data_IF_365163380168
#
_entry.id   IF_365163380168
#
_cell.length_a   1.000
_cell.length_b   1.000
_cell.length_c   1.000
_cell.angle_alpha   90.00
_cell.angle_beta   90.00
_cell.angle_gamma   90.00
#
_symmetry.space_group_name_H-M   'P 1'
#
loop_
_entity.id
_entity.type
_entity.pdbx_description
1 polymer ?
#
# COMPACT_ATOMS: atom_id res chain seq x y z
N UNK A 1 4.24 -14.25 -17.80
CA UNK A 1 2.57 -14.65 -17.45
C UNK A 1 2.82 -15.92 -16.28
N UNK A 2 3.22 -17.14 -16.55
CA UNK A 2 2.99 -18.29 -15.86
C UNK A 2 3.83 -18.27 -14.29
N UNK A 3 4.98 -17.63 -14.03
CA UNK A 3 5.46 -16.76 -13.13
C UNK A 3 4.85 -15.89 -12.30
N UNK A 4 4.05 -15.05 -12.78
CA UNK A 4 3.26 -13.78 -11.77
C UNK A 4 1.91 -14.50 -11.38
N UNK A 5 1.45 -15.79 -11.99
CA UNK A 5 0.39 -16.64 -11.72
C UNK A 5 0.65 -17.13 -10.17
N UNK A 6 1.54 -18.31 -10.14
CA UNK A 6 2.63 -18.17 -9.86
C UNK A 6 2.88 -17.77 -8.45
N UNK A 7 3.53 -16.64 -8.48
CA UNK A 7 3.35 -15.86 -7.25
C UNK A 7 2.64 -15.04 -6.54
N UNK A 8 1.34 -14.51 -7.47
CA UNK A 8 0.14 -14.56 -6.94
C UNK A 8 -0.84 -15.57 -6.41
N UNK A 9 -0.62 -16.80 -6.89
CA UNK A 9 -1.14 -17.78 -5.98
C UNK A 9 -0.22 -18.32 -4.58
N UNK A 10 0.69 -18.05 -4.56
CA UNK A 10 1.76 -18.34 -3.29
C UNK A 10 1.14 -17.52 -2.57
N UNK A 11 1.67 -16.36 -2.88
CA UNK A 11 1.08 -14.93 -2.44
C UNK A 11 -0.26 -15.30 -1.48
N UNK A 12 -1.09 -15.56 -1.93
CA UNK A 12 -2.51 -15.91 -1.02
C UNK A 12 -2.65 -16.95 -0.15
N UNK A 13 -1.68 -18.04 -0.68
CA UNK A 13 -1.70 -19.03 0.37
C UNK A 13 -0.96 -18.56 1.73
N UNK A 14 0.39 -17.53 1.57
CA UNK A 14 1.04 -16.95 2.65
C UNK A 14 0.59 -16.30 3.28
N UNK A 15 -1.02 -15.45 2.56
CA UNK A 15 -1.62 -14.41 3.00
C UNK A 15 -2.44 -15.27 4.67
N UNK A 16 -3.11 -16.50 3.42
CA UNK A 16 -3.92 -17.21 4.56
C UNK A 16 -3.26 -17.34 5.88
N UNK A 17 -2.16 -18.20 5.76
CA UNK A 17 -1.55 -18.41 6.86
C UNK A 17 -1.06 -17.40 8.05
N UNK A 18 -0.67 -16.26 7.11
CA UNK A 18 -0.94 -15.00 7.87
C UNK A 18 -1.68 -14.28 8.80
N UNK A 19 -2.52 -14.34 8.05
CA UNK A 19 -3.62 -14.17 8.87
C UNK A 19 -4.41 -15.01 10.13
N UNK A 20 -4.87 -15.97 9.75
CA UNK A 20 -5.20 -17.25 10.63
C UNK A 20 -4.21 -17.34 11.83
N UNK A 21 -2.92 -16.95 12.01
CA UNK A 21 -2.39 -17.22 13.05
C UNK A 21 -2.27 -16.21 13.99
N UNK A 22 -3.19 -14.99 13.42
CA UNK A 22 -3.26 -13.90 14.64
C UNK A 22 -3.90 -14.11 15.97
N UNK A 23 -3.58 -13.68 17.05
CA UNK A 23 -4.19 -13.50 18.23
C UNK A 23 -5.84 -12.58 18.44
N UNK A 24 -6.62 -13.34 19.08
CA UNK A 24 -7.81 -12.64 18.66
C UNK A 24 -8.33 -11.08 19.27
N UNK A 25 -7.52 -10.73 20.10
CA UNK A 25 -7.39 -9.43 20.77
C UNK A 25 -6.58 -8.19 19.71
N UNK A 26 -6.08 -8.48 18.66
CA UNK A 26 -4.97 -8.03 17.72
C UNK A 26 -5.91 -8.22 16.15
N UNK A 27 -7.25 -8.34 16.17
CA UNK A 27 -7.87 -8.73 14.58
C UNK A 27 -8.31 -7.12 14.49
N UNK A 28 -8.90 -6.11 15.30
CA UNK A 28 -9.36 -4.74 15.55
C UNK A 28 -8.12 -4.46 14.72
N UNK A 29 -6.82 -4.22 15.52
CA UNK A 29 -5.47 -3.44 15.07
C UNK A 29 -4.99 -4.03 13.32
N UNK A 30 -5.10 -5.68 13.32
CA UNK A 30 -5.00 -6.42 12.20
C UNK A 30 -5.48 -5.55 10.87
N UNK A 31 -6.43 -5.09 11.08
CA UNK A 31 -7.66 -4.56 9.86
C UNK A 31 -6.84 -3.06 9.82
N UNK A 32 -6.75 -2.28 10.52
CA UNK A 32 -5.94 -1.24 10.65
C UNK A 32 -4.42 -1.58 9.58
N UNK A 33 -3.76 -2.48 10.30
CA UNK A 33 -2.70 -2.36 9.57
C UNK A 33 -2.46 -2.77 7.76
N UNK A 34 -3.74 -3.71 7.70
CA UNK A 34 -4.29 -4.36 6.53
C UNK A 34 -4.79 -2.97 5.34
N UNK A 35 -5.45 -2.47 6.24
CA UNK A 35 -5.75 -0.70 5.17
C UNK A 35 -4.69 0.33 5.18
N UNK A 36 -3.82 -0.05 6.33
CA UNK A 36 -2.50 1.18 5.80
C UNK A 36 -1.58 0.39 4.69
N UNK A 37 -1.97 -0.77 4.58
CA UNK A 37 -0.59 -1.46 3.18
C UNK A 37 -1.41 -2.04 2.17
N UNK A 38 -2.78 -1.56 2.20
CA UNK A 38 -3.20 -1.27 0.73
C UNK A 38 -2.82 -0.58 -0.50
N UNK A 39 -2.19 0.77 0.53
CA UNK A 39 -1.90 1.55 0.00
C UNK A 39 -0.56 1.64 -1.07
N UNK A 40 -0.10 0.31 -1.70
CA UNK A 40 0.66 -0.25 -2.45
C UNK A 40 0.38 0.00 -3.51
N UNK A 41 -0.82 0.76 -3.91
CA UNK A 41 -1.51 1.61 -4.94
C UNK A 41 -0.52 2.58 -5.88
N UNK A 42 0.04 3.35 -3.97
CA UNK A 42 0.80 4.55 -4.47
C UNK A 42 2.10 4.53 -5.26
N UNK A 43 2.58 3.02 -5.49
CA UNK A 43 3.24 3.04 -6.96
C UNK A 43 2.85 2.79 -7.62
N UNK A 44 1.87 2.13 -8.41
CA UNK A 44 1.11 2.63 -9.53
C UNK A 44 0.47 3.77 -9.92
N UNK A 45 0.16 4.59 -8.85
CA UNK A 45 0.05 6.33 -9.04
C UNK A 45 1.33 6.88 -9.67
N UNK A 46 2.78 6.95 -8.42
CA UNK A 46 3.93 7.55 -9.12
C UNK A 46 4.03 7.11 -10.58
N UNK A 47 4.15 5.70 -10.98
CA UNK A 47 4.65 5.67 -12.45
C UNK A 47 3.33 6.07 -13.42
N UNK A 48 2.18 6.26 -13.07
CA UNK A 48 0.99 7.15 -13.61
C UNK A 48 1.23 8.36 -13.98
N UNK A 49 1.81 9.18 -12.74
CA UNK A 49 2.23 10.96 -12.88
C UNK A 49 3.32 10.90 -13.40
N UNK A 50 4.62 10.09 -13.32
CA UNK A 50 5.72 10.21 -13.97
C UNK A 50 5.55 10.03 -15.94
N UNK A 51 4.11 9.48 -16.10
CA UNK A 51 4.44 9.39 -17.59
C UNK A 51 5.04 8.13 -18.01
N UNK A 52 5.15 7.18 -17.41
CA UNK A 52 5.83 5.93 -18.08
C UNK A 52 4.38 5.26 -18.33
N UNK A 53 4.76 4.78 -19.78
CA UNK A 53 3.60 4.17 -20.41
C UNK A 53 3.95 2.49 -20.32
N UNK A 54 2.75 2.65 -19.62
CA UNK A 54 1.72 0.91 -19.80
C UNK A 54 1.61 0.88 -20.71
N UNK A 55 1.65 1.03 -22.03
CA UNK A 55 1.89 0.86 -23.36
C UNK A 55 2.77 1.06 -24.14
N UNK A 56 4.57 0.96 -23.92
CA UNK A 56 5.08 0.44 -25.10
C UNK A 56 5.89 2.05 -25.52
N UNK A 57 5.99 3.17 -24.94
CA UNK A 57 6.16 4.63 -25.49
C UNK A 57 7.77 4.61 -24.95
N UNK A 58 8.56 5.30 -25.34
CA UNK A 58 10.46 5.20 -24.75
C UNK A 58 9.82 6.07 -23.55
N UNK A 59 10.84 5.30 -22.75
CA UNK A 59 11.67 5.72 -21.31
C UNK A 59 12.63 7.08 -21.21
N UNK A 60 12.14 7.78 -21.45
CA UNK A 60 12.66 9.00 -22.65
C UNK A 60 11.75 10.04 -21.35
N UNK A 61 12.33 10.41 -19.82
CA UNK A 61 12.00 10.93 -19.13
C UNK A 61 12.30 12.55 -19.40
N UNK A 62 10.93 12.90 -20.18
CA UNK A 62 11.35 14.34 -20.86
C UNK A 62 10.15 14.97 -20.04
N UNK A 63 10.39 16.08 -19.71
CA UNK A 63 9.28 17.22 -19.03
C UNK A 63 7.88 16.61 -19.94
N UNK A 64 7.03 15.80 -19.61
CA UNK A 64 5.86 15.57 -20.03
C UNK A 64 4.87 16.75 -19.84
N UNK A 65 4.82 17.37 -20.91
CA UNK A 65 3.41 18.01 -20.68
C UNK A 65 2.20 18.02 -19.91
N UNK A 66 1.54 18.62 -19.00
CA UNK A 66 0.89 18.10 -17.73
C UNK A 66 -0.65 17.61 -18.56
N UNK A 67 -0.85 16.53 -18.53
CA UNK A 67 -1.75 15.69 -19.35
C UNK A 67 -2.78 15.08 -18.24
N UNK A 68 -3.90 15.00 -18.64
CA UNK A 68 -5.36 14.84 -17.44
C UNK A 68 -4.42 13.34 -16.54
N UNK A 69 -3.81 12.52 -17.38
CA UNK A 69 -3.17 11.54 -16.70
C UNK A 69 -2.72 11.66 -15.53
N UNK A 70 -1.38 12.12 -16.18
CA UNK A 70 -0.19 12.80 -14.88
C UNK A 70 -1.17 13.89 -13.66
N UNK A 71 -2.02 14.37 -14.13
CA UNK A 71 -2.99 15.18 -13.18
C UNK A 71 -3.44 14.13 -12.14
N UNK A 72 -4.57 13.20 -12.53
CA UNK A 72 -4.89 12.08 -11.85
C UNK A 72 -4.04 11.50 -11.08
N UNK A 73 -3.00 10.65 -11.79
CA UNK A 73 -2.06 10.67 -10.86
C UNK A 73 -1.26 11.17 -9.76
N UNK A 74 -1.08 12.16 -9.97
CA UNK A 74 -0.39 13.09 -8.72
C UNK A 74 -1.73 13.20 -7.36
N UNK A 75 -3.11 13.35 -7.58
CA UNK A 75 -4.07 13.53 -7.20
C UNK A 75 -4.63 12.20 -6.24
N UNK A 76 -4.57 10.66 -6.89
CA UNK A 76 -3.83 9.46 -6.16
C UNK A 76 -2.67 9.32 -5.31
N UNK A 77 -1.24 10.22 -5.95
CA UNK A 77 -0.40 9.80 -5.22
C UNK A 77 -0.81 10.32 -3.75
N UNK A 78 -1.53 11.79 -3.73
CA UNK A 78 -1.95 12.20 -2.83
C UNK A 78 -2.85 11.32 -1.79
N UNK A 79 -3.81 11.37 -2.36
CA UNK A 79 -4.87 10.14 -1.62
C UNK A 79 -4.45 8.93 -1.08
N UNK A 80 -3.00 8.27 -1.46
CA UNK A 80 -2.44 6.88 -1.36
C UNK A 80 -1.64 7.45 -0.01
N UNK A 81 -1.04 8.83 -0.12
CA UNK A 81 -0.29 8.61 1.06
C UNK A 81 -1.03 9.40 2.40
N UNK A 82 -2.28 9.81 2.26
CA UNK A 82 -3.12 10.64 3.51
C UNK A 82 -3.32 8.51 4.26
N UNK A 83 -3.72 7.54 3.57
CA UNK A 83 -4.28 6.00 3.51
C UNK A 83 -2.52 5.71 4.51
N UNK A 84 -1.49 5.99 3.98
CA UNK A 84 -0.13 5.49 4.36
C UNK A 84 -0.26 6.18 5.78
N UNK A 85 0.05 7.49 5.60
CA UNK A 85 0.09 7.95 7.03
C UNK A 85 -0.67 7.83 7.77
N UNK A 86 -2.35 7.90 7.64
CA UNK A 86 -3.19 7.70 8.72
C UNK A 86 -3.18 5.72 9.11
N UNK A 87 -3.06 5.48 8.39
CA UNK A 87 -3.02 3.98 8.65
C UNK A 87 -2.14 3.51 9.48
N UNK A 88 -0.96 3.87 9.19
CA UNK A 88 0.58 3.55 10.21
C UNK A 88 0.47 4.08 11.80
N UNK A 89 -0.24 5.48 11.63
CA UNK A 89 -0.51 6.23 12.98
C UNK A 89 -1.14 5.25 13.70
N UNK A 90 -2.44 5.36 13.08
CA UNK A 90 -3.91 5.35 13.69
C UNK A 90 -3.13 3.01 14.26
N UNK A 91 -2.99 2.36 13.68
CA UNK A 91 -2.22 1.21 13.85
C UNK A 91 -1.32 1.29 15.38
N UNK A 92 0.04 2.12 14.82
CA UNK A 92 0.51 2.52 15.87
C UNK A 92 -0.08 2.85 17.17
N UNK A 93 -0.58 3.74 17.38
CA UNK A 93 -1.74 4.18 18.66
C UNK A 93 -2.35 3.19 18.95
N UNK A 94 -3.17 2.19 18.02
CA UNK A 94 -3.99 0.73 18.73
C UNK A 94 -2.76 -0.20 19.29
N UNK A 95 -1.58 -0.42 18.25
CA UNK A 95 -1.09 -1.09 18.96
C UNK A 95 -0.21 -1.16 20.48
N UNK A 96 0.28 0.72 20.76
CA UNK A 96 0.85 0.85 21.94
C UNK A 96 -0.14 0.53 23.12
N UNK A 97 -1.50 0.47 22.78
CA UNK A 97 -2.40 0.13 23.70
C UNK A 97 -2.37 -1.75 24.22
N UNK A 98 -1.43 -2.35 23.66
CA UNK A 98 -1.08 -3.51 24.33
C UNK A 98 0.63 -3.60 25.06
N UNK A 99 1.37 -2.35 25.12
CA UNK A 99 2.53 -2.32 25.47
C UNK A 99 1.81 -2.52 27.34
N UNK A 100 2.63 -3.40 27.90
CA UNK A 100 2.84 -2.86 29.53
C UNK A 100 3.41 -1.31 29.59
N UNK A 101 2.36 -0.91 30.52
CA UNK A 101 2.49 0.39 31.01
C UNK A 101 4.31 0.40 31.99
N UNK A 102 5.21 1.10 31.39
CA UNK A 102 6.60 1.82 31.91
C UNK A 102 6.15 2.53 33.20
N UNK A 103 6.88 1.15 34.63
CA UNK A 103 6.57 1.28 35.84
C UNK A 103 7.84 2.63 35.56
N UNK A 104 6.92 3.80 36.22
CA UNK A 104 7.65 4.99 36.53
C UNK A 104 8.51 4.89 37.70
#
# INVERSE_FOLDING_TARGET
>A
MVETITIFVLAIFVGYYVVWGVTPALHTPLMAVTNALSSIVVVGAMLQTVGMPVLGVDANVAFQSVNVVSVLGAVAVFLASINIFGGFAVTARMLEMFKPKQKK
#
